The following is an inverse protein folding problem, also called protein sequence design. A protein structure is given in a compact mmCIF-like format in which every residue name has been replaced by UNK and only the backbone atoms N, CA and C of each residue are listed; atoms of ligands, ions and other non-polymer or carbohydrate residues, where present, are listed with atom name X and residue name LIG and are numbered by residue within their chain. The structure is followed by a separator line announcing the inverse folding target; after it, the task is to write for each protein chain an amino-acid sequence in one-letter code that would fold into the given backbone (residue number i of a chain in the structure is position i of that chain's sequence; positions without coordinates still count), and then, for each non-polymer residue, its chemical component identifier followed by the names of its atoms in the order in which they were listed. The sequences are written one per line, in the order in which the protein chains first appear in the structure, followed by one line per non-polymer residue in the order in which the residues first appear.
data_IF_471687921088
#
_entry.id   IF_471687921088
#
_cell.length_a   1.000
_cell.length_b   1.000
_cell.length_c   1.000
_cell.angle_alpha   90.00
_cell.angle_beta   90.00
_cell.angle_gamma   90.00
#
_symmetry.space_group_name_H-M   'P 1'
#
loop_
_entity.id
_entity.type
_entity.pdbx_description
1 polymer ?
#
# COMPACT_ATOMS: atom_id res chain seq x y z
N UNK A 1 -41.67 -36.51 -47.08
CA UNK A 1 -41.11 -37.94 -46.90
C UNK A 1 -40.17 -38.13 -45.54
N UNK A 2 -38.95 -36.94 -45.19
CA UNK A 2 -38.61 -36.85 -43.59
C UNK A 2 -39.71 -36.75 -42.70
N UNK A 3 -40.63 -36.17 -42.53
CA UNK A 3 -41.70 -35.73 -41.69
C UNK A 3 -41.94 -37.46 -41.23
N UNK A 4 -42.54 -38.17 -42.53
CA UNK A 4 -42.94 -39.33 -41.87
C UNK A 4 -42.12 -40.52 -41.44
N UNK A 5 -40.66 -40.39 -41.65
CA UNK A 5 -40.05 -41.18 -41.35
C UNK A 5 -39.29 -40.58 -39.95
N UNK A 6 -39.79 -40.01 -39.29
CA UNK A 6 -39.92 -39.13 -38.13
C UNK A 6 -40.82 -39.62 -37.10
N UNK A 7 -42.20 -39.38 -37.45
CA UNK A 7 -43.62 -39.70 -37.06
C UNK A 7 -43.72 -41.56 -37.49
N UNK A 8 -43.43 -42.19 -35.92
CA UNK A 8 -43.26 -43.77 -35.97
C UNK A 8 -45.02 -43.95 -36.07
N UNK A 9 -45.50 -43.51 -35.26
CA UNK A 9 -47.09 -44.16 -35.05
C UNK A 9 -48.20 -43.57 -36.07
N UNK A 10 -47.84 -42.47 -36.98
CA UNK A 10 -48.88 -41.69 -37.73
C UNK A 10 -49.90 -40.91 -37.57
N UNK A 11 -49.35 -40.26 -36.54
CA UNK A 11 -50.35 -39.42 -35.59
C UNK A 11 -50.36 -37.96 -36.21
N UNK A 12 -49.21 -37.95 -37.20
CA UNK A 12 -49.75 -36.77 -37.85
C UNK A 12 -48.73 -35.24 -37.02
N UNK A 13 -47.87 -35.80 -35.92
CA UNK A 13 -47.34 -34.92 -35.17
C UNK A 13 -46.26 -35.61 -34.26
N UNK A 14 -44.71 -35.23 -34.38
CA UNK A 14 -43.76 -35.08 -34.17
C UNK A 14 -43.88 -35.23 -32.71
N UNK A 15 -43.82 -36.47 -31.25
CA UNK A 15 -43.48 -36.06 -30.13
C UNK A 15 -41.59 -35.87 -30.06
N UNK A 16 -41.40 -35.71 -28.56
CA UNK A 16 -40.13 -35.42 -28.19
C UNK A 16 -39.54 -37.06 -27.55
N UNK A 17 -40.04 -38.49 -28.03
CA UNK A 17 -39.38 -39.65 -28.18
C UNK A 17 -39.55 -40.05 -29.66
N UNK A 18 -39.95 -39.75 -30.57
CA UNK A 18 -40.15 -39.55 -31.61
C UNK A 18 -38.79 -38.41 -33.00
N UNK A 19 -38.77 -37.18 -32.11
CA UNK A 19 -37.80 -36.26 -32.41
C UNK A 19 -36.76 -36.69 -32.12
N UNK A 20 -36.33 -37.41 -30.75
CA UNK A 20 -35.31 -37.71 -30.30
C UNK A 20 -34.88 -38.74 -31.09
N UNK A 21 -35.33 -39.80 -31.49
CA UNK A 21 -34.94 -41.31 -32.10
C UNK A 21 -34.61 -41.08 -33.64
N UNK A 22 -35.58 -39.83 -34.38
CA UNK A 22 -35.23 -39.59 -36.08
C UNK A 22 -34.09 -38.84 -35.39
N UNK A 23 -33.53 -37.68 -34.81
CA UNK A 23 -32.53 -37.33 -34.65
C UNK A 23 -31.25 -38.09 -34.52
N UNK A 24 -31.34 -38.76 -33.69
CA UNK A 24 -30.04 -40.05 -33.49
C UNK A 24 -29.71 -40.70 -35.19
N UNK A 25 -30.98 -40.93 -35.85
CA UNK A 25 -30.93 -42.05 -37.10
C UNK A 25 -30.02 -41.03 -37.94
N UNK A 26 -30.26 -39.83 -37.99
CA UNK A 26 -29.45 -38.49 -38.34
C UNK A 26 -28.28 -38.24 -38.25
N UNK A 27 -27.62 -39.17 -37.15
CA UNK A 27 -26.37 -38.73 -36.73
C UNK A 27 -25.87 -37.59 -35.99
N UNK A 28 -27.77 -37.12 -35.24
CA UNK A 28 -27.56 -36.17 -34.41
C UNK A 28 -27.60 -36.46 -33.16
N UNK A 29 -26.90 -37.12 -32.44
CA UNK A 29 -26.87 -37.25 -30.64
C UNK A 29 -27.48 -35.73 -29.88
N UNK A 30 -28.83 -36.44 -29.29
CA UNK A 30 -29.21 -35.50 -28.32
C UNK A 30 -29.83 -36.28 -27.70
N UNK A 31 -29.75 -36.13 -26.29
CA UNK A 31 -30.61 -36.75 -24.72
C UNK A 31 -31.94 -36.03 -25.00
N UNK A 32 -32.81 -36.78 -24.22
CA UNK A 32 -34.24 -36.64 -23.93
C UNK A 32 -34.26 -35.06 -23.48
N UNK A 33 -33.81 -34.47 -22.27
CA UNK A 33 -34.07 -33.50 -22.30
C UNK A 33 -33.95 -32.19 -22.96
N UNK A 34 -32.87 -32.28 -24.22
CA UNK A 34 -32.47 -31.69 -24.81
C UNK A 34 -33.29 -31.58 -26.15
N UNK A 35 -33.96 -32.76 -26.23
CA UNK A 35 -35.13 -33.13 -27.43
C UNK A 35 -36.54 -32.28 -27.17
N UNK A 36 -36.70 -32.34 -25.98
CA UNK A 36 -38.14 -31.76 -25.36
C UNK A 36 -37.77 -30.25 -24.71
N UNK A 37 -36.65 -29.58 -25.57
CA UNK A 37 -36.81 -28.52 -24.96
C UNK A 37 -36.68 -27.97 -26.55
N UNK A 38 -35.75 -28.92 -27.42
CA UNK A 38 -36.29 -28.57 -29.31
C UNK A 38 -37.16 -28.79 -30.06
N UNK A 39 -38.15 -29.40 -28.85
CA UNK A 39 -39.87 -29.68 -29.44
C UNK A 39 -40.58 -28.28 -28.76
N UNK A 40 -40.22 -27.87 -27.39
CA UNK A 40 -40.33 -26.52 -26.80
C UNK A 40 -40.08 -25.26 -27.78
N UNK A 41 -39.04 -25.31 -28.43
CA UNK A 41 -38.39 -23.98 -29.37
C UNK A 41 -39.03 -24.07 -30.86
N UNK A 42 -39.15 -25.24 -31.17
CA UNK A 42 -40.17 -25.25 -32.49
C UNK A 42 -41.26 -25.19 -32.82
N UNK A 43 -42.02 -26.14 -31.62
CA UNK A 43 -43.73 -26.00 -31.26
C UNK A 43 -44.16 -24.47 -30.96
N UNK A 44 -44.80 -23.80 -32.08
CA UNK A 44 -45.33 -22.59 -31.71
C UNK A 44 -46.88 -22.51 -31.49
N UNK A 45 -47.45 -23.55 -31.59
CA UNK A 45 -49.12 -23.29 -31.50
C UNK A 45 -49.12 -24.03 -29.86
N UNK A 46 -48.13 -24.35 -28.85
CA UNK A 46 -47.94 -24.68 -27.44
C UNK A 46 -49.00 -26.17 -27.55
N UNK A 47 -49.33 -27.09 -28.39
CA UNK A 47 -49.79 -28.07 -28.29
C UNK A 47 -48.69 -29.45 -27.92
N UNK A 48 -47.76 -29.19 -28.12
CA UNK A 48 -46.80 -30.34 -27.64
C UNK A 48 -46.22 -31.53 -28.74
N UNK A 49 -46.90 -30.95 -29.98
CA UNK A 49 -46.14 -31.97 -31.02
C UNK A 49 -45.98 -30.94 -32.43
N UNK A 50 -44.77 -31.73 -32.81
CA UNK A 50 -44.75 -31.17 -33.84
C UNK A 50 -45.11 -31.41 -35.56
N UNK A 51 -45.91 -30.22 -35.40
CA UNK A 51 -47.02 -30.67 -36.97
C UNK A 51 -45.98 -30.71 -38.28
N UNK A 52 -46.69 -30.92 -39.52
CA UNK A 52 -45.70 -30.53 -40.82
C UNK A 52 -45.13 -29.50 -40.83
N UNK A 53 -45.86 -28.47 -41.13
CA UNK A 53 -46.11 -27.03 -40.86
C UNK A 53 -44.94 -26.37 -40.04
N UNK A 54 -44.39 -27.15 -39.05
CA UNK A 54 -43.67 -26.59 -37.97
C UNK A 54 -42.37 -27.10 -37.96
N UNK A 55 -42.61 -28.47 -38.51
CA UNK A 55 -40.93 -28.99 -38.82
C UNK A 55 -40.44 -28.56 -39.86
N UNK A 56 -39.00 -28.43 -39.08
CA UNK A 56 -37.89 -27.76 -39.67
C UNK A 56 -36.86 -28.66 -39.85
N UNK A 57 -36.28 -29.40 -40.13
CA UNK A 57 -34.66 -29.69 -40.04
C UNK A 57 -33.54 -28.92 -40.12
N UNK A 58 -33.54 -28.48 -40.91
CA UNK A 58 -32.84 -26.47 -41.56
C UNK A 58 -32.83 -25.52 -39.48
N UNK A 59 -34.10 -25.62 -39.11
CA UNK A 59 -34.36 -25.22 -37.54
C UNK A 59 -33.49 -26.04 -36.57
N UNK A 60 -33.84 -27.38 -37.06
CA UNK A 60 -33.39 -28.27 -35.34
C UNK A 60 -31.75 -28.09 -35.57
N UNK A 61 -31.43 -28.48 -37.07
CA UNK A 61 -30.02 -28.51 -37.36
C UNK A 61 -29.23 -27.51 -36.50
N UNK A 62 -29.57 -26.01 -36.70
CA UNK A 62 -29.27 -24.53 -36.58
C UNK A 62 -28.97 -24.59 -34.88
N UNK A 63 -30.52 -24.72 -33.89
CA UNK A 63 -30.33 -25.12 -32.85
C UNK A 63 -29.36 -25.78 -32.25
N UNK A 64 -28.97 -27.46 -32.87
CA UNK A 64 -28.23 -28.35 -32.12
C UNK A 64 -26.44 -27.37 -32.35
N UNK A 65 -26.40 -27.19 -33.08
CA UNK A 65 -25.09 -26.03 -33.71
C UNK A 65 -24.93 -25.06 -32.81
N UNK A 66 -25.60 -23.96 -32.43
CA UNK A 66 -25.54 -23.22 -31.36
C UNK A 66 -25.66 -23.60 -30.05
N UNK A 67 -26.28 -24.98 -29.95
CA UNK A 67 -26.06 -25.24 -28.26
C UNK A 67 -24.81 -26.01 -27.78
N UNK A 68 -24.18 -26.38 -28.99
CA UNK A 68 -22.98 -27.45 -29.22
C UNK A 68 -21.91 -26.34 -29.09
N UNK A 69 -21.49 -24.84 -29.60
CA UNK A 69 -21.10 -23.64 -29.55
C UNK A 69 -21.22 -22.83 -28.41
N UNK A 70 -22.48 -23.26 -27.80
CA UNK A 70 -22.45 -22.56 -26.36
C UNK A 70 -21.66 -23.47 -25.67
N UNK A 71 -21.68 -24.87 -25.80
CA UNK A 71 -21.19 -25.97 -24.18
C UNK A 71 -20.07 -25.48 -24.75
N UNK A 72 -19.27 -25.63 -25.98
CA UNK A 72 -18.17 -25.18 -26.22
C UNK A 72 -17.34 -24.03 -25.68
N UNK A 73 -18.02 -22.93 -26.25
CA UNK A 73 -17.75 -21.48 -25.46
C UNK A 73 -17.72 -22.04 -23.91
N UNK A 74 -18.76 -22.12 -22.72
CA UNK A 74 -18.69 -21.96 -21.91
C UNK A 74 -17.39 -23.30 -21.12
N UNK A 75 -16.73 -24.20 -21.88
CA UNK A 75 -16.11 -25.53 -21.51
C UNK A 75 -14.99 -24.42 -21.71
N UNK A 76 -14.73 -23.44 -22.95
CA UNK A 76 -13.11 -23.18 -23.40
C UNK A 76 -13.11 -22.21 -21.82
N UNK A 77 -14.69 -21.12 -21.47
CA UNK A 77 -14.15 -19.92 -20.59
C UNK A 77 -14.06 -20.60 -18.86
N UNK A 78 -14.56 -21.79 -18.66
CA UNK A 78 -14.18 -22.49 -17.97
C UNK A 78 -12.53 -23.12 -17.79
N UNK A 79 -12.16 -23.46 -18.70
CA UNK A 79 -10.86 -24.25 -19.04
C UNK A 79 -9.76 -22.28 -18.88
N UNK A 80 -10.56 -21.39 -19.24
CA UNK A 80 -9.45 -20.00 -18.90
C UNK A 80 -9.80 -19.40 -18.31
N UNK A 81 -10.75 -19.83 -17.27
CA UNK A 81 -10.88 -19.39 -16.07
C UNK A 81 -9.99 -20.19 -14.63
N UNK A 82 -9.80 -21.59 -15.03
CA UNK A 82 -9.13 -22.50 -14.38
C UNK A 82 -7.83 -22.33 -14.80
N UNK A 83 -7.35 -21.81 -15.70
CA UNK A 83 -5.85 -21.11 -16.17
C UNK A 83 -5.53 -19.97 -15.27
N UNK A 84 -6.19 -18.74 -15.28
CA UNK A 84 -6.11 -17.76 -14.53
C UNK A 84 -6.21 -18.18 -13.31
N UNK A 85 -7.10 -18.80 -12.67
CA UNK A 85 -6.84 -19.06 -11.07
C UNK A 85 -5.45 -20.07 -10.77
N UNK A 86 -4.94 -20.73 -11.79
CA UNK A 86 -3.75 -21.41 -11.83
C UNK A 86 -2.53 -20.58 -11.72
N UNK A 87 -2.64 -19.04 -12.49
CA UNK A 87 -1.59 -18.43 -12.73
C UNK A 87 -1.53 -17.38 -11.57
N UNK A 88 -2.75 -16.97 -11.23
CA UNK A 88 -2.85 -16.27 -10.33
C UNK A 88 -2.30 -16.89 -8.83
N UNK A 89 -2.66 -18.23 -8.49
CA UNK A 89 -2.03 -19.21 -7.45
C UNK A 89 -0.17 -19.18 -7.54
N UNK A 90 0.08 -19.49 -8.72
CA UNK A 90 1.48 -19.88 -9.06
C UNK A 90 2.35 -18.25 -8.83
N UNK A 91 1.59 -17.34 -9.11
CA UNK A 91 2.15 -15.89 -8.65
C UNK A 91 2.12 -15.18 -7.43
N UNK A 92 1.01 -15.44 -6.76
CA UNK A 92 1.13 -15.83 -5.14
C UNK A 92 1.77 -16.81 -4.81
N UNK A 93 2.00 -17.77 -4.88
CA UNK A 93 3.48 -18.91 -4.35
C UNK A 93 4.90 -18.30 -4.30
N UNK A 94 5.28 -17.53 -5.82
CA UNK A 94 6.16 -16.68 -6.25
C UNK A 94 6.24 -15.85 -5.33
N UNK A 95 5.45 -14.72 -5.38
CA UNK A 95 5.31 -13.93 -4.22
C UNK A 95 5.83 -14.31 -2.77
N UNK A 96 5.22 -15.33 -2.31
CA UNK A 96 5.20 -15.84 -1.24
C UNK A 96 6.74 -16.57 -0.75
N UNK A 97 6.89 -16.99 -1.64
CA UNK A 97 8.75 -17.60 -1.88
C UNK A 97 9.55 -16.67 -1.80
N UNK A 98 9.47 -15.78 -2.64
CA UNK A 98 10.19 -14.53 -2.88
C UNK A 98 10.30 -14.33 -1.30
N UNK A 99 9.16 -13.85 -0.51
CA UNK A 99 9.37 -12.85 0.39
C UNK A 99 9.48 -13.35 1.66
N UNK A 100 9.44 -14.75 1.23
CA UNK A 100 10.56 -16.07 2.28
C UNK A 100 11.50 -15.63 2.60
N UNK A 101 12.67 -15.75 1.35
CA UNK A 101 13.69 -15.11 0.90
C UNK A 101 14.24 -13.98 1.31
N UNK A 102 13.54 -12.85 1.98
CA UNK A 102 13.70 -12.15 2.23
C UNK A 102 14.79 -12.07 4.09
N UNK A 103 15.52 -11.47 4.07
CA UNK A 103 16.41 -11.60 5.29
C UNK A 103 15.42 -11.04 6.54
N UNK A 104 15.15 -11.77 7.31
CA UNK A 104 14.65 -11.51 8.76
C UNK A 104 14.39 -9.92 9.06
N UNK A 105 13.49 -9.10 9.62
CA UNK A 105 13.39 -8.37 10.09
C UNK A 105 14.18 -8.36 11.55
N UNK A 106 15.15 -7.10 12.08
CA UNK A 106 15.76 -6.99 13.50
C UNK A 106 14.79 -6.23 13.96
N UNK A 107 14.08 -6.94 14.47
CA UNK A 107 13.20 -6.04 15.76
C UNK A 107 13.56 -6.12 17.14
N UNK A 108 15.15 -6.29 17.04
CA UNK A 108 15.56 -5.93 18.66
C UNK A 108 15.11 -4.38 19.19
N UNK A 109 14.31 -4.87 20.67
CA UNK A 109 14.06 -3.84 21.35
C UNK A 109 14.76 -3.11 22.67
N UNK A 110 15.82 -4.18 22.54
CA UNK A 110 17.06 -3.89 24.22
C UNK A 110 17.30 -2.42 24.53
N UNK A 111 17.69 -2.59 25.77
CA UNK A 111 18.01 -1.43 26.31
C UNK A 111 19.30 -0.92 25.41
N UNK A 112 20.25 -1.14 24.77
CA UNK A 112 21.13 -0.77 23.83
C UNK A 112 20.14 0.26 22.74
N UNK A 113 19.42 -0.58 21.99
CA UNK A 113 18.61 0.02 21.34
C UNK A 113 17.88 0.87 21.23
N UNK A 114 17.05 1.02 22.45
CA UNK A 114 16.25 2.14 22.99
C UNK A 114 17.23 3.16 23.61
N UNK A 115 17.90 2.86 23.93
CA UNK A 115 19.29 4.31 23.99
C UNK A 115 20.16 4.88 23.37
N UNK A 116 20.49 4.36 21.80
CA UNK A 116 20.53 4.39 20.64
C UNK A 116 20.17 5.25 20.51
N UNK A 117 18.31 4.86 20.39
CA UNK A 117 17.08 5.46 19.37
C UNK A 117 17.22 6.86 20.29
N UNK A 118 17.06 7.09 21.53
CA UNK A 118 17.31 8.65 21.52
C UNK A 118 18.64 8.95 21.59
N UNK A 119 19.46 8.75 21.86
CA UNK A 119 20.63 9.80 21.55
C UNK A 119 20.73 10.26 19.60
N UNK A 120 20.03 9.26 18.95
CA UNK A 120 19.65 9.91 17.42
C UNK A 120 18.96 11.47 17.66
N UNK A 121 18.56 11.81 18.73
CA UNK A 121 17.49 13.15 18.20
C UNK A 121 18.64 14.17 19.28
N UNK A 122 19.58 13.80 19.51
CA UNK A 122 20.80 14.68 20.47
C UNK A 122 20.74 16.03 19.19
N UNK A 123 21.04 15.48 17.66
CA UNK A 123 21.07 15.95 16.84
C UNK A 123 20.34 17.55 16.37
N UNK A 124 18.90 16.96 16.59
CA UNK A 124 18.07 18.26 16.15
C UNK A 124 17.95 18.89 16.91
N UNK A 125 17.83 18.26 18.19
CA UNK A 125 17.94 19.44 19.54
C UNK A 125 19.30 20.22 19.90
N UNK A 126 20.22 19.80 18.98
CA UNK A 126 21.90 20.67 18.98
C UNK A 126 21.32 22.35 18.01
N UNK A 127 20.52 21.41 16.81
CA UNK A 127 20.26 22.44 16.06
C UNK A 127 19.14 23.64 16.56
N UNK A 128 18.48 23.12 17.10
CA UNK A 128 17.64 23.67 17.76
C UNK A 128 17.51 24.54 18.74
N UNK A 129 18.73 24.61 19.22
CA UNK A 129 19.27 25.45 20.50
C UNK A 129 19.39 26.83 20.02
N UNK A 130 20.06 27.11 19.19
CA UNK A 130 19.48 28.70 18.50
C UNK A 130 18.57 29.39 18.55
N UNK A 131 17.28 28.51 18.19
CA UNK A 131 16.21 29.19 18.51
C UNK A 131 15.64 29.19 20.12
N UNK A 132 16.02 28.21 20.62
CA UNK A 132 15.79 28.60 22.03
C UNK A 132 17.14 29.26 23.48
N UNK A 133 17.78 29.96 22.38
CA UNK A 133 18.59 31.45 23.58
C UNK A 133 17.55 32.28 24.18
N UNK A 134 16.68 32.53 23.17
CA UNK A 134 15.45 33.88 24.05
C UNK A 134 14.67 33.15 25.50
N UNK A 135 14.59 31.99 24.88
CA UNK A 135 13.69 30.99 26.52
C UNK A 135 14.38 31.11 27.50
N UNK A 136 16.20 30.49 27.28
CA UNK A 136 17.03 30.58 28.26
C UNK A 136 17.07 31.80 28.55
N UNK A 137 17.60 32.56 28.26
CA UNK A 137 17.66 33.91 29.20
C UNK A 137 16.56 34.25 29.92
N UNK A 138 15.02 34.46 29.46
CA UNK A 138 14.53 34.46 30.21
C UNK A 138 14.12 33.30 31.62
N UNK A 139 14.01 31.69 31.15
CA UNK A 139 14.32 31.18 32.53
C UNK A 139 15.89 30.34 33.07
N UNK A 140 16.52 31.25 33.87
CA UNK A 140 17.86 30.48 34.78
C UNK A 140 17.83 29.66 34.47
N UNK A 141 16.96 28.45 34.99
CA UNK A 141 17.19 27.36 35.35
C UNK A 141 17.34 26.37 33.91
N UNK A 142 16.98 26.75 32.86
CA UNK A 142 17.52 26.59 31.28
C UNK A 142 19.09 26.91 31.11
N UNK A 143 19.77 27.59 31.46
CA UNK A 143 21.43 27.97 31.30
C UNK A 143 21.59 26.87 30.92
N UNK A 144 21.88 26.61 32.51
CA UNK A 144 22.76 24.92 32.57
C UNK A 144 22.90 24.20 31.39
N UNK A 145 21.55 23.40 31.34
CA UNK A 145 21.14 22.32 29.82
C UNK A 145 21.87 23.01 28.71
N UNK A 146 21.61 24.19 28.30
CA UNK A 146 21.89 24.52 27.35
C UNK A 146 23.30 24.76 26.78
N UNK A 147 23.89 25.51 27.99
CA UNK A 147 25.49 24.91 28.01
C UNK A 147 25.95 24.38 27.87
N UNK A 148 25.60 23.44 28.34
CA UNK A 148 26.29 21.78 28.25
C UNK A 148 25.94 21.32 26.48
N UNK A 149 24.80 21.58 25.93
CA UNK A 149 24.54 21.12 24.78
C UNK A 149 25.19 22.19 23.63
N UNK A 150 25.58 23.45 24.12
CA UNK A 150 26.11 24.59 23.16
C UNK A 150 28.03 23.68 23.35
N UNK A 151 28.59 23.12 24.33
CA UNK A 151 29.60 22.63 24.61
C UNK A 151 30.04 21.60 23.14
N UNK A 152 29.04 20.47 23.39
CA UNK A 152 28.92 19.48 22.65
C UNK A 152 28.53 20.05 21.08
N UNK A 153 28.02 21.27 20.49
CA UNK A 153 27.99 21.76 19.39
C UNK A 153 29.02 22.32 19.11
N UNK A 154 29.59 22.72 20.24
CA UNK A 154 30.96 23.51 19.68
C UNK A 154 31.82 22.62 19.12
N UNK A 155 31.83 20.75 19.31
CA UNK A 155 33.22 20.21 19.21
C UNK A 155 32.72 19.79 17.68
N UNK A 156 31.06 19.60 17.10
CA UNK A 156 31.45 19.46 16.09
C UNK A 156 31.17 21.10 14.83
N UNK A 157 31.16 22.18 15.35
CA UNK A 157 31.73 23.46 14.76
C UNK A 157 33.33 23.59 14.50
N UNK A 158 34.22 23.10 15.18
CA UNK A 158 35.42 22.94 14.98
C UNK A 158 35.63 22.43 13.88
N UNK A 159 34.98 21.71 13.31
CA UNK A 159 35.19 21.39 11.54
C UNK A 159 34.89 22.67 11.01
N UNK A 160 35.68 23.35 10.51
CA UNK A 160 35.61 24.44 9.16
C UNK A 160 34.16 23.88 7.82
N UNK A 161 33.54 24.79 7.49
CA UNK A 161 32.64 24.79 6.76
C UNK A 161 31.13 23.94 7.25
N UNK A 162 30.67 23.55 8.31
CA UNK A 162 30.10 23.20 8.80
C UNK A 162 30.61 21.11 8.38
N UNK A 163 31.38 20.94 8.06
CA UNK A 163 31.48 19.53 7.49
C UNK A 163 31.43 18.61 8.88
N UNK A 164 31.48 18.96 10.05
CA UNK A 164 31.30 17.97 11.28
C UNK A 164 29.99 17.57 11.33
N UNK A 165 28.74 18.43 11.29
CA UNK A 165 27.91 18.05 11.03
C UNK A 165 27.14 17.65 9.89
N UNK A 166 27.77 17.81 8.74
CA UNK A 166 27.94 17.36 7.34
C UNK A 166 28.76 14.94 7.68
N UNK A 167 29.14 15.28 7.91
CA UNK A 167 30.15 13.94 8.53
C UNK A 167 28.92 13.14 9.24
N UNK A 168 28.13 14.25 10.47
CA UNK A 168 27.41 13.08 11.31
C UNK A 168 25.90 12.86 10.83
N UNK A 169 25.77 13.39 9.62
CA UNK A 169 24.28 13.57 9.08
C UNK A 169 24.50 12.34 8.10
N UNK A 170 25.35 12.26 7.18
CA UNK A 170 26.30 11.43 6.84
C UNK A 170 26.53 9.79 7.29
N UNK A 171 26.65 10.07 8.56
CA UNK A 171 27.47 8.66 9.54
C UNK A 171 25.88 7.79 9.81
N UNK A 172 24.70 9.07 10.29
CA UNK A 172 23.42 8.44 10.27
C UNK A 172 22.65 8.12 9.40
N UNK A 173 22.65 8.65 8.28
CA UNK A 173 22.14 7.91 7.02
C UNK A 173 22.67 6.44 6.95
N UNK A 174 24.31 6.32 7.04
CA UNK A 174 24.65 4.94 6.29
C UNK A 174 24.17 4.10 7.53
N UNK A 175 24.16 4.35 8.18
CA UNK A 175 23.63 3.58 9.60
C UNK A 175 22.16 3.11 9.63
N UNK A 176 21.42 4.22 9.27
CA UNK A 176 19.71 4.18 8.76
C UNK A 176 19.55 2.86 7.55
N UNK A 177 20.59 2.81 6.97
CA UNK A 177 20.41 2.29 5.81
C UNK A 177 21.37 0.57 5.96
N UNK A 178 21.85 0.00 7.39
CA UNK A 178 22.31 -0.90 7.48
C UNK A 178 20.97 -2.19 7.89
N UNK A 179 20.89 -3.03 7.61
CA UNK A 179 19.62 -4.13 7.93
C UNK A 179 20.02 -4.82 8.75
N UNK A 180 21.34 -4.95 9.73
CA UNK A 180 21.56 -5.67 10.50
C UNK A 180 21.14 -4.89 11.71
N UNK A 181 21.13 -3.76 11.84
CA UNK A 181 20.54 -2.94 12.85
C UNK A 181 19.16 -2.99 13.23
N UNK A 182 18.74 -2.80 14.38
CA UNK A 182 17.55 -2.76 14.89
C UNK A 182 16.38 -1.46 14.21
N UNK A 183 15.26 -1.91 13.52
CA UNK A 183 14.17 -1.16 13.06
C UNK A 183 14.15 -0.32 13.52
N UNK A 184 13.53 -0.23 15.25
CA UNK A 184 13.84 1.27 16.21
C UNK A 184 14.83 2.10 15.65
N UNK A 185 16.30 1.74 15.34
CA UNK A 185 17.54 2.55 15.93
C UNK A 185 17.45 3.08 14.07
N UNK A 186 16.82 2.39 13.36
CA UNK A 186 17.27 2.60 11.79
C UNK A 186 15.67 3.90 11.53
N UNK A 187 14.53 3.42 12.22
CA UNK A 187 13.84 4.50 12.30
C UNK A 187 14.06 5.64 12.72
N UNK A 188 14.39 5.62 14.44
CA UNK A 188 15.28 7.11 14.84
C UNK A 188 15.54 7.73 14.55
N UNK A 189 17.07 7.06 13.54
CA UNK A 189 18.42 8.06 13.18
C UNK A 189 17.48 8.48 11.63
N UNK A 190 16.71 8.39 10.81
CA UNK A 190 15.80 8.73 9.81
C UNK A 190 15.31 10.01 10.25
N UNK A 191 14.04 9.58 11.13
CA UNK A 191 13.80 10.67 11.86
C UNK A 191 13.88 12.00 12.16
N UNK A 192 15.16 11.76 12.95
CA UNK A 192 15.82 12.34 13.27
C UNK A 192 16.58 13.41 12.18
N UNK A 193 17.26 12.60 11.36
CA UNK A 193 17.65 13.29 10.37
C UNK A 193 16.79 14.16 9.60
N UNK A 194 15.78 13.85 9.19
CA UNK A 194 14.22 14.56 8.70
C UNK A 194 14.06 16.01 9.63
N UNK A 195 13.78 15.37 10.59
CA UNK A 195 13.48 16.74 11.90
C UNK A 195 14.65 17.65 11.23
N UNK A 196 16.31 17.08 11.53
CA UNK A 196 17.20 18.51 11.47
C UNK A 196 17.20 19.29 9.94
N UNK A 197 16.97 18.37 9.07
CA UNK A 197 16.85 18.89 8.23
C UNK A 197 14.84 20.39 7.91
N UNK A 198 14.36 19.90 8.50
CA UNK A 198 13.46 20.40 8.87
C UNK A 198 13.47 21.79 9.96
N UNK A 199 14.50 21.77 10.53
CA UNK A 199 14.99 23.24 11.22
C UNK A 199 15.39 24.47 10.08
N UNK A 200 16.13 23.84 9.23
CA UNK A 200 16.74 24.91 7.96
C UNK A 200 15.53 26.03 7.47
N UNK A 201 13.76 24.99 7.54
CA UNK A 201 13.14 26.00 7.04
C UNK A 201 12.24 27.19 7.80
N UNK A 202 11.88 27.38 8.76
CA UNK A 202 12.50 28.43 9.77
C UNK A 202 13.00 29.29 9.82
N UNK A 203 14.72 29.15 9.74
CA UNK A 203 15.56 30.19 9.61
C UNK A 203 16.01 30.53 8.26
N UNK A 204 15.44 30.30 7.29
CA UNK A 204 14.77 30.70 5.95
C UNK A 204 14.07 31.41 6.04
N UNK A 205 12.45 31.22 6.38
CA UNK A 205 10.94 31.93 6.20
C UNK A 205 11.44 33.14 7.19
N UNK A 206 11.91 32.85 8.29
CA UNK A 206 12.73 34.03 8.99
C UNK A 206 13.43 35.04 8.37
N UNK A 207 14.30 34.43 8.06
CA UNK A 207 15.40 35.52 6.99
C UNK A 207 14.54 36.46 6.08
N UNK A 208 13.78 35.79 5.41
CA UNK A 208 12.53 36.08 4.05
C UNK A 208 11.85 37.08 4.81
N UNK A 209 11.25 36.75 5.98
CA UNK A 209 10.09 37.65 6.49
C UNK A 209 11.04 39.00 6.81
N UNK A 210 12.25 38.53 7.40
CA UNK A 210 12.36 39.79 7.88
C UNK A 210 13.50 40.80 6.67
N UNK A 211 13.59 40.25 6.09
CA UNK A 211 14.08 40.94 4.46
C UNK A 211 13.13 42.00 3.65
N UNK A 212 11.72 41.01 3.68
CA UNK A 212 10.71 42.12 2.72
C UNK A 212 10.31 42.93 3.89
N UNK A 213 10.14 42.72 5.40
CA UNK A 213 9.61 43.78 5.99
C UNK A 213 10.59 45.02 6.50
N UNK A 214 12.03 44.68 6.27
CA UNK A 214 12.60 45.89 6.48
C UNK A 214 12.31 46.41 5.18
N UNK A 215 12.61 45.78 3.77
CA UNK A 215 12.51 46.78 2.54
C UNK A 215 11.31 47.73 2.80
N UNK A 216 10.16 47.26 3.68
CA UNK A 216 9.26 48.18 3.50
C UNK A 216 8.69 49.44 4.66
N UNK A 217 10.04 48.89 5.58
CA UNK A 217 10.85 50.38 6.49
C UNK A 217 9.54 49.84 7.41
N UNK A 218 9.57 48.98 8.12
CA UNK A 218 9.00 48.27 9.14
C UNK A 218 9.91 46.91 9.71
N UNK A 219 11.00 47.10 10.54
CA UNK A 219 11.88 45.97 10.82
C UNK A 219 10.96 44.79 11.37
N UNK A 220 11.51 43.75 11.69
CA UNK A 220 10.70 42.71 12.90
C UNK A 220 11.72 43.18 14.14
N UNK A 221 10.33 43.61 14.98
CA UNK A 221 10.47 44.09 16.67
C UNK A 221 11.69 42.96 17.07
N UNK A 222 12.54 43.18 18.36
CA UNK A 222 13.34 42.02 18.74
C UNK A 222 12.35 41.34 19.65
N UNK A 223 11.24 41.49 20.40
CA UNK A 223 10.53 40.75 20.92
C UNK A 223 9.63 39.46 19.77
N UNK A 224 9.45 40.36 18.77
CA UNK A 224 8.69 39.11 17.66
C UNK A 224 9.76 38.46 17.17
N UNK A 225 10.54 38.53 16.98
CA UNK A 225 11.80 37.83 16.39
C UNK A 225 11.90 36.62 17.83
N UNK A 226 12.38 37.09 18.96
CA UNK A 226 12.68 36.29 20.09
C UNK A 226 11.40 35.38 20.51
N UNK A 227 10.11 36.03 20.35
CA UNK A 227 8.71 34.87 20.43
C UNK A 227 8.84 33.78 19.24
N UNK A 228 8.67 34.02 17.49
CA UNK A 228 9.01 33.29 16.85
C UNK A 228 10.09 32.51 16.95
N UNK A 229 11.50 32.78 17.61
CA UNK A 229 12.30 31.63 17.38
C UNK A 229 11.96 30.59 18.88
N UNK A 230 11.29 31.16 19.98
CA UNK A 230 11.12 30.27 20.89
C UNK A 230 9.93 29.25 20.95
N UNK A 231 8.98 29.48 19.84
CA UNK A 231 7.98 29.39 19.11
C UNK A 231 8.53 27.60 18.30
N UNK A 232 9.63 27.87 17.74
CA UNK A 232 10.23 27.16 17.14
C UNK A 232 10.86 26.25 18.07
N UNK A 233 12.03 26.43 19.05
CA UNK A 233 12.32 25.45 19.47
C UNK A 233 11.58 24.84 20.78
N UNK A 234 10.41 25.03 21.48
CA UNK A 234 9.49 24.52 21.95
C UNK A 234 8.91 23.48 21.31
N UNK A 235 8.28 23.70 19.60
CA UNK A 235 8.02 22.89 18.74
C UNK A 235 9.12 21.47 18.89
N UNK A 236 9.98 21.76 18.85
CA UNK A 236 11.29 21.11 18.47
C UNK A 236 11.52 19.77 19.74
N UNK A 237 11.05 21.24 20.42
CA UNK A 237 11.59 20.41 22.02
C UNK A 237 10.72 19.04 22.22
N UNK A 238 9.31 19.67 21.96
CA UNK A 238 8.04 18.71 21.76
C UNK A 238 8.03 17.48 21.34
N UNK A 239 8.30 17.46 20.12
CA UNK A 239 9.20 16.57 18.76
C UNK A 239 9.73 15.61 19.54
N UNK A 240 11.10 16.29 19.77
CA UNK A 240 12.07 15.96 20.52
C UNK A 240 11.96 14.83 22.31
N UNK A 241 10.45 15.48 22.71
CA UNK A 241 10.50 14.82 24.24
C UNK A 241 9.41 13.67 23.61
N UNK A 242 8.23 13.37 22.73
CA UNK A 242 7.82 12.70 22.15
C UNK A 242 8.19 11.28 21.89
N UNK A 243 9.80 11.54 20.89
CA UNK A 243 10.46 10.64 20.25
C UNK A 243 11.20 9.82 21.40
N UNK A 244 11.76 10.70 22.02
CA UNK A 244 12.34 9.87 23.22
C UNK A 244 11.68 9.26 24.10
N UNK A 245 10.52 9.47 24.62
CA UNK A 245 9.60 8.91 25.60
C UNK A 245 8.91 7.26 24.58
N UNK A 246 8.86 7.00 23.34
CA UNK A 246 8.45 6.41 22.42
C UNK A 246 9.65 5.45 22.14
N UNK A 247 10.71 5.39 21.87
CA UNK A 247 11.79 5.05 21.84
C UNK A 247 12.41 4.06 23.17
N UNK A 248 12.18 4.94 24.02
CA UNK A 248 12.35 4.19 25.50
C UNK A 248 11.38 3.19 25.97
N UNK A 249 10.22 3.49 25.64
CA UNK A 249 8.92 2.30 25.61
C UNK A 249 9.84 1.04 24.55
N UNK A 250 10.45 1.52 23.59
CA UNK A 250 10.82 0.42 23.02
C UNK A 250 9.90 0.33 21.20
N UNK A 251 8.99 1.74 20.91
CA UNK A 251 8.35 1.89 20.20
C UNK A 251 8.56 3.06 19.15
N UNK A 252 8.53 2.77 17.77
CA UNK A 252 8.46 3.66 16.97
C UNK A 252 8.06 4.91 17.03
N UNK A 253 8.24 6.34 17.38
CA UNK A 253 7.55 7.67 17.76
C UNK A 253 6.82 7.69 16.03
N UNK A 254 5.91 6.71 15.63
CA UNK A 254 5.48 7.49 14.49
C UNK A 254 4.37 8.62 14.29
N UNK A 255 4.15 9.80 15.31
CA UNK A 255 3.14 10.57 15.65
C UNK A 255 3.23 12.25 15.51
N UNK A 256 4.68 12.13 14.76
CA UNK A 256 5.05 13.20 13.93
C UNK A 256 4.53 13.37 12.50
N UNK A 257 3.29 14.27 12.45
CA UNK A 257 2.45 14.28 11.20
C UNK A 257 4.08 14.74 9.85
N UNK A 258 3.38 13.65 8.47
CA UNK A 258 4.60 14.16 7.45
C UNK A 258 6.06 13.73 7.95
N UNK A 259 6.92 13.73 9.01
CA UNK A 259 8.09 13.41 9.25
C UNK A 259 8.43 11.88 9.44
N UNK A 260 7.47 11.63 10.57
CA UNK A 260 7.28 10.17 10.61
C UNK A 260 6.95 9.05 9.53
N UNK A 261 6.21 9.86 8.59
CA UNK A 261 5.51 9.23 7.77
C UNK A 261 6.78 9.06 6.44
N UNK A 262 7.59 10.04 6.17
CA UNK A 262 9.19 10.27 5.66
C UNK A 262 9.83 9.07 6.09
N UNK A 263 9.92 9.06 7.69
CA UNK A 263 10.90 7.93 8.22
C UNK A 263 10.52 6.57 7.88
N UNK A 264 9.20 6.40 7.48
CA UNK A 264 9.03 4.94 7.20
C UNK A 264 8.84 4.48 6.13
N UNK A 265 8.42 5.25 5.50
CA UNK A 265 9.06 5.19 3.90
C UNK A 265 9.83 5.10 3.30
N UNK A 266 11.12 5.21 4.52
CA UNK A 266 12.57 5.52 3.70
C UNK A 266 13.40 4.03 4.35
N UNK A 267 13.00 3.74 5.42
CA UNK A 267 13.28 2.05 5.95
C UNK A 267 13.15 1.09 4.73
N UNK A 268 13.89 0.56 4.01
CA UNK A 268 13.87 -0.45 3.00
C UNK A 268 13.35 -1.70 4.42
N UNK A 269 12.01 -2.36 3.70
CA UNK A 269 11.62 -3.19 4.20
C UNK A 269 12.54 -4.56 4.03
N UNK A 270 12.92 -4.52 5.26
CA UNK A 270 12.91 -6.28 5.31
C UNK A 270 11.82 -7.21 5.16
N UNK A 271 11.61 -8.48 5.06
CA UNK A 271 10.22 -8.80 4.87
C UNK A 271 9.39 -8.27 5.40
N UNK A 272 7.77 -8.13 4.86
CA UNK A 272 6.92 -7.09 5.47
C UNK A 272 6.29 -7.84 6.70
N UNK A 273 6.01 -7.24 7.71
CA UNK A 273 5.82 -8.47 8.93
C UNK A 273 4.36 -8.61 8.94
N UNK A 274 3.98 -10.26 8.97
CA UNK A 274 2.80 -10.55 8.43
C UNK A 274 1.70 -10.21 9.27
N UNK A 275 1.75 -9.08 10.63
CA UNK A 275 1.38 -8.55 11.56
C UNK A 275 0.49 -7.08 10.99
N UNK A 276 0.78 -6.25 9.71
CA UNK A 276 0.13 -4.63 9.64
C UNK A 276 -0.79 -4.83 8.68
N UNK A 277 -1.44 -6.05 7.93
CA UNK A 277 -2.85 -5.90 7.35
C UNK A 277 -4.06 -6.64 8.17
N UNK A 278 -4.36 -6.08 9.39
CA UNK A 278 -5.36 -6.19 10.31
C UNK A 278 -6.38 -5.08 10.37
N UNK A 279 -6.01 -3.47 10.12
CA UNK A 279 -6.59 -2.51 10.25
C UNK A 279 -7.01 -1.84 9.38
N UNK A 280 -7.28 -1.47 8.06
CA UNK A 280 -7.20 -0.30 7.32
C UNK A 280 -8.41 -0.50 5.95
N UNK A 281 -9.21 -0.91 6.03
CA UNK A 281 -10.60 -1.00 4.98
C UNK A 281 -11.87 -1.44 5.92
N UNK A 282 -12.51 -0.46 6.55
CA UNK A 282 -13.94 -0.54 6.25
C UNK A 282 -14.65 0.96 6.00
#
# INVERSE_FOLDING_TARGET
MLFRSFDLDSSGGIDDQELCKGLQELGLELDSPKATKMLRALDKNGDGKLQLEEFHLQAASKLIKEWRAEERAAENAQRALERQSKELESEKQAEQEFLASLPLENDDAGLPTRLASVLAYLLPLMDALRYGVPLALAFPFLQGPFSALFLISGVFSAVPLGLGYLALLIGMQSLAENTELPKLLRFNLRQSVILDVALLVPGFLGSAVSFALDAAGTPVSDELAAAGNSIVFVLIAACVAYSTVSSLLGVAPTGLPYISQKATEAISDTRPNDEEDGSGKL
#
